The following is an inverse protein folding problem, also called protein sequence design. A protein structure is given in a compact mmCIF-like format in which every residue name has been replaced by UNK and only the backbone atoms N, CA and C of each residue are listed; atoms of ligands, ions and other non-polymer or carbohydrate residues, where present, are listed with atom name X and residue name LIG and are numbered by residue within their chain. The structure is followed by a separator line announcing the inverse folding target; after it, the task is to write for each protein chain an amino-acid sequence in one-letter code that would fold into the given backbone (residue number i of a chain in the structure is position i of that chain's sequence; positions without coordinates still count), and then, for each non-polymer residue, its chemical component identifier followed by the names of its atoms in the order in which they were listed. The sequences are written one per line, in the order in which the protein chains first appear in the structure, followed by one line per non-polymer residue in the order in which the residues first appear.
data_IF_027774750344
#
_entry.id   IF_027774750344
#
_cell.length_a   1.000
_cell.length_b   1.000
_cell.length_c   1.000
_cell.angle_alpha   90.00
_cell.angle_beta   90.00
_cell.angle_gamma   90.00
#
_symmetry.space_group_name_H-M   'P 1'
#
loop_
_entity.id
_entity.type
_entity.pdbx_description
1 polymer ?
#
# COMPACT_ATOMS: atom_id res chain seq x y z
N UNK A 1 18.32 -6.55 22.15
CA UNK A 1 18.12 -5.58 21.41
C UNK A 1 16.74 -5.32 21.53
N UNK A 2 16.36 -3.71 21.86
CA UNK A 2 15.33 -3.65 21.45
C UNK A 2 14.62 -3.76 20.08
N UNK A 3 13.92 -4.08 19.81
CA UNK A 3 13.69 -4.17 18.29
C UNK A 3 13.12 -2.53 17.37
N UNK A 4 13.65 -3.12 16.28
CA UNK A 4 13.02 -1.48 15.56
C UNK A 4 11.79 -2.00 14.74
N UNK A 5 11.35 -0.65 14.37
CA UNK A 5 10.16 -0.75 13.33
C UNK A 5 10.90 -0.47 12.03
N UNK A 6 9.88 -1.13 10.89
CA UNK A 6 10.45 -1.21 9.26
C UNK A 6 9.57 -0.31 8.53
N UNK A 7 9.73 0.23 7.27
CA UNK A 7 9.08 0.18 6.19
C UNK A 7 10.14 -0.40 5.28
N UNK A 8 9.18 -0.58 4.31
CA UNK A 8 9.89 -1.63 3.30
C UNK A 8 8.81 -1.22 2.12
N UNK A 9 9.38 -1.07 0.91
CA UNK A 9 8.55 -0.44 -0.26
C UNK A 9 9.36 -1.30 -1.66
N UNK A 10 8.88 -1.73 -2.79
CA UNK A 10 9.50 -2.14 -4.36
C UNK A 10 9.06 -1.38 -5.21
N UNK A 11 10.59 -1.25 -6.06
CA UNK A 11 10.24 -0.53 -6.98
C UNK A 11 11.23 -0.86 -7.95
N UNK A 12 10.93 -0.38 -9.20
CA UNK A 12 11.67 -0.42 -11.03
C UNK A 12 10.93 0.45 -11.68
N UNK A 13 12.08 0.89 -12.04
CA UNK A 13 11.97 2.23 -13.18
C UNK A 13 11.58 3.51 -12.98
N UNK A 14 11.54 3.51 -11.83
CA UNK A 14 11.08 4.75 -11.14
C UNK A 14 12.05 5.73 -10.75
N UNK A 15 12.13 7.31 -10.88
CA UNK A 15 13.01 8.11 -11.17
C UNK A 15 12.59 9.08 -9.37
N UNK A 16 13.47 10.02 -8.75
CA UNK A 16 13.67 10.69 -7.82
C UNK A 16 12.12 11.32 -7.63
N UNK A 17 12.00 11.75 -9.15
CA UNK A 17 10.27 12.49 -9.03
C UNK A 17 8.92 11.65 -8.18
N UNK A 18 8.82 10.73 -8.47
CA UNK A 18 8.16 9.89 -8.64
C UNK A 18 8.08 9.34 -6.97
N UNK A 19 9.43 8.91 -6.29
CA UNK A 19 8.92 8.60 -4.90
C UNK A 19 9.42 9.44 -3.73
N UNK A 20 9.84 11.25 -4.53
CA UNK A 20 9.56 11.93 -3.40
C UNK A 20 8.70 12.10 -2.50
N UNK A 21 7.18 11.56 -2.68
CA UNK A 21 6.05 11.87 -1.69
C UNK A 21 6.39 10.96 -0.36
N UNK A 22 6.57 9.60 -1.43
CA UNK A 22 7.07 8.54 0.04
C UNK A 22 8.63 8.59 0.60
N UNK A 23 9.35 8.78 0.45
CA UNK A 23 10.01 8.93 0.74
C UNK A 23 10.49 10.31 1.53
N UNK A 24 9.56 11.21 1.46
CA UNK A 24 9.92 12.55 1.99
C UNK A 24 9.13 12.63 3.35
N UNK A 25 8.05 12.06 3.03
CA UNK A 25 6.39 11.81 4.39
C UNK A 25 7.26 10.74 5.36
N UNK A 26 7.75 9.35 4.66
CA UNK A 26 8.69 8.63 6.23
C UNK A 26 9.34 9.45 6.53
N UNK A 27 10.40 10.37 5.91
CA UNK A 27 11.26 10.82 6.48
C UNK A 27 11.02 12.31 7.78
N UNK A 28 9.38 12.70 7.39
CA UNK A 28 8.61 13.81 8.15
C UNK A 28 8.21 12.92 9.27
N UNK A 29 7.64 11.99 9.09
CA UNK A 29 6.45 11.88 9.84
C UNK A 29 7.39 10.11 10.83
N UNK A 30 8.00 9.74 10.52
CA UNK A 30 8.95 8.62 11.12
C UNK A 30 10.54 8.14 10.57
N UNK A 31 11.29 9.58 11.43
CA UNK A 31 13.09 9.96 10.72
C UNK A 31 13.72 8.55 11.31
N UNK A 32 13.33 8.33 12.59
CA UNK A 32 14.01 6.58 13.09
C UNK A 32 13.56 5.48 12.66
N UNK A 33 12.59 5.14 11.67
CA UNK A 33 12.43 3.93 11.19
C UNK A 33 13.27 3.36 10.21
N UNK A 34 13.61 1.99 11.02
CA UNK A 34 14.27 1.46 9.36
C UNK A 34 14.05 1.57 8.06
N UNK A 35 14.24 2.12 7.29
CA UNK A 35 13.84 1.87 6.00
C UNK A 35 14.63 1.42 4.86
N UNK A 36 13.83 0.27 4.03
CA UNK A 36 14.66 -0.73 2.76
C UNK A 36 13.59 0.35 1.88
N UNK A 37 14.25 -0.35 0.39
CA UNK A 37 13.94 -0.29 -0.77
C UNK A 37 13.96 -1.52 -1.36
N UNK A 38 13.73 -2.44 -1.67
CA UNK A 38 13.55 -3.36 -2.85
C UNK A 38 13.51 -2.95 -3.95
N UNK A 39 15.37 -2.54 -4.44
CA UNK A 39 14.85 -2.00 -5.88
C UNK A 39 15.36 -2.62 -7.18
N UNK A 40 14.85 -2.57 -8.09
CA UNK A 40 14.87 -3.21 -9.44
C UNK A 40 15.92 -2.32 -10.67
N UNK A 41 15.19 -2.12 -11.57
CA UNK A 41 15.82 -0.85 -13.05
C UNK A 41 15.88 0.28 -11.76
N UNK A 42 16.90 1.40 -11.92
CA UNK A 42 16.67 2.55 -11.49
C UNK A 42 18.16 3.11 -12.19
N UNK A 43 18.35 4.29 -12.01
CA UNK A 43 19.21 5.45 -12.30
C UNK A 43 20.07 5.65 -11.31
N UNK A 44 21.44 5.73 -11.37
CA UNK A 44 22.30 5.78 -10.49
C UNK A 44 21.87 6.65 -9.50
N UNK A 45 21.74 7.73 -10.11
CA UNK A 45 21.25 9.05 -9.07
C UNK A 45 20.10 8.92 -8.32
N UNK A 46 19.04 7.79 -8.74
CA UNK A 46 18.42 7.36 -7.74
C UNK A 46 18.72 6.20 -6.55
N UNK A 47 19.34 5.90 -7.25
CA UNK A 47 19.98 4.77 -6.26
C UNK A 47 20.39 5.57 -4.81
N UNK A 48 21.74 6.55 -5.05
CA UNK A 48 22.46 7.70 -4.48
C UNK A 48 21.59 8.13 -3.97
N UNK A 49 20.33 9.11 -4.23
CA UNK A 49 19.28 9.80 -3.41
C UNK A 49 18.78 8.98 -2.70
N UNK A 50 18.32 7.38 -2.87
CA UNK A 50 17.52 7.08 -1.59
C UNK A 50 17.90 6.93 -0.24
N UNK A 51 19.86 6.49 -0.81
CA UNK A 51 21.11 5.97 0.27
C UNK A 51 20.97 7.80 0.85
N UNK A 52 21.08 8.19 0.18
CA UNK A 52 21.35 9.77 1.13
C UNK A 52 20.10 10.27 2.28
N UNK A 53 18.73 9.53 1.73
CA UNK A 53 17.91 9.55 2.23
C UNK A 53 16.98 8.25 3.73
N UNK A 54 18.29 8.11 3.75
CA UNK A 54 18.75 6.96 4.84
C UNK A 54 18.21 5.45 4.51
N UNK A 55 17.58 5.04 3.43
CA UNK A 55 17.32 3.85 2.45
C UNK A 55 18.53 3.10 2.86
N UNK A 56 18.62 1.44 2.83
CA UNK A 56 18.81 0.36 2.78
C UNK A 56 18.30 -0.10 1.35
N UNK A 57 19.31 -0.12 0.22
CA UNK A 57 18.88 -1.37 -0.90
C UNK A 57 19.28 -2.10 -1.41
N UNK A 58 17.91 -3.09 -1.07
CA UNK A 58 17.90 -4.46 -1.89
C UNK A 58 17.57 -4.26 -3.06
N UNK A 59 18.65 -5.36 -3.58
CA UNK A 59 18.37 -5.56 -5.25
C UNK A 59 16.99 -6.83 -5.43
N UNK A 60 16.01 -6.83 -6.20
CA UNK A 60 15.29 -6.98 -6.42
C UNK A 60 15.56 -8.28 -7.86
N UNK A 61 15.55 -9.18 -7.31
CA UNK A 61 15.66 -10.78 -8.08
C UNK A 61 14.78 -10.35 -10.05
N UNK A 62 15.42 -11.05 -10.89
CA UNK A 62 15.35 -10.35 -12.14
C UNK A 62 14.44 -12.18 -12.24
N UNK A 63 13.22 -11.65 -12.62
CA UNK A 63 12.30 -12.40 -12.86
C UNK A 63 11.63 -12.36 -14.40
N UNK A 64 10.59 -12.96 -14.93
CA UNK A 64 9.63 -12.42 -15.67
C UNK A 64 8.41 -12.55 -15.04
N UNK A 65 8.39 -11.66 -13.99
CA UNK A 65 7.19 -11.81 -13.24
C UNK A 65 6.64 -10.17 -13.10
N UNK A 66 5.56 -9.95 -13.25
CA UNK A 66 4.91 -8.49 -13.09
C UNK A 66 5.58 -8.23 -11.52
N UNK A 67 5.74 -6.44 -11.51
CA UNK A 67 6.75 -5.99 -10.24
C UNK A 67 5.87 -6.10 -9.31
N UNK A 68 4.25 -5.57 -9.43
CA UNK A 68 3.36 -5.60 -8.28
C UNK A 68 3.50 -7.00 -7.59
N UNK A 69 3.45 -8.26 -8.16
CA UNK A 69 3.66 -9.79 -7.31
C UNK A 69 5.12 -9.40 -7.52
N UNK A 70 6.15 -9.53 -7.95
CA UNK A 70 7.35 -9.29 -7.66
C UNK A 70 8.05 -9.19 -6.38
N UNK A 71 7.12 -8.10 -6.31
CA UNK A 71 7.86 -7.08 -4.62
C UNK A 71 7.34 -7.82 -3.48
N UNK A 72 6.80 -8.69 -3.56
CA UNK A 72 6.81 -9.08 -2.43
C UNK A 72 7.05 -10.72 -2.43
N UNK A 73 7.96 -11.09 -3.19
CA UNK A 73 8.92 -12.27 -3.30
C UNK A 73 10.51 -11.40 -2.59
N UNK A 74 10.60 -10.14 -3.07
CA UNK A 74 11.83 -9.35 -2.31
C UNK A 74 11.59 -9.31 -1.29
N UNK A 75 10.66 -8.44 -0.68
CA UNK A 75 10.08 -8.25 0.76
C UNK A 75 10.46 -9.38 1.47
N UNK A 76 9.64 -10.51 1.17
CA UNK A 76 10.02 -11.78 1.79
C UNK A 76 11.48 -12.25 2.13
N UNK A 77 11.96 -12.46 0.80
CA UNK A 77 13.56 -12.83 0.86
C UNK A 77 14.65 -11.68 1.72
N UNK A 78 13.80 -10.64 1.85
CA UNK A 78 14.84 -9.71 3.26
C UNK A 78 13.88 -10.05 4.58
N UNK A 79 12.52 -10.21 4.78
CA UNK A 79 12.38 -10.09 5.91
C UNK A 79 12.68 -12.34 6.38
N UNK A 80 12.59 -13.08 5.19
CA UNK A 80 12.79 -14.55 5.68
C UNK A 80 14.55 -14.11 7.01
N UNK A 81 15.41 -13.16 6.44
CA UNK A 81 16.38 -13.23 6.98
C UNK A 81 16.71 -12.11 7.95
N UNK A 82 15.64 -11.41 8.16
CA UNK A 82 15.89 -9.83 9.06
C UNK A 82 14.58 -9.78 10.02
N UNK A 83 13.66 -11.18 9.94
CA UNK A 83 12.03 -10.31 10.52
C UNK A 83 12.87 -10.52 12.06
N UNK A 84 13.44 -10.66 12.77
CA UNK A 84 13.19 -10.68 14.12
C UNK A 84 14.04 -9.72 14.76
N UNK A 85 14.65 -9.08 14.16
CA UNK A 85 15.15 -7.23 14.19
C UNK A 85 13.49 -6.58 14.37
N UNK A 86 12.76 -6.82 13.87
CA UNK A 86 11.68 -5.79 13.73
C UNK A 86 10.45 -6.25 14.69
N UNK A 87 9.78 -4.95 15.52
CA UNK A 87 8.37 -5.88 15.62
C UNK A 87 6.94 -5.70 14.94
N UNK A 88 7.62 -4.02 14.41
CA UNK A 88 6.50 -4.21 13.33
C UNK A 88 6.90 -3.76 11.95
N UNK A 89 6.59 -4.75 11.07
CA UNK A 89 6.29 -3.85 9.39
C UNK A 89 5.19 -3.23 8.58
N UNK A 90 5.55 -2.41 7.80
CA UNK A 90 4.44 -2.01 6.69
C UNK A 90 5.28 -1.76 5.70
N UNK A 91 4.52 -2.49 4.51
CA UNK A 91 4.81 -2.32 2.80
C UNK A 91 3.95 -1.22 2.72
N UNK A 92 3.59 -0.70 1.11
CA UNK A 92 2.95 -0.14 0.61
C UNK A 92 3.65 -0.15 -0.67
N UNK A 93 2.79 0.45 -1.46
CA UNK A 93 2.89 1.17 -3.10
C UNK A 93 4.04 2.19 -2.82
N UNK A 94 4.99 2.76 -3.82
CA UNK A 94 5.73 3.46 -3.50
C UNK A 94 5.39 4.91 -4.37
N UNK A 95 4.49 4.82 -5.35
CA UNK A 95 4.60 6.00 -6.27
C UNK A 95 3.72 7.08 -5.80
N UNK A 96 2.40 5.85 -5.50
CA UNK A 96 1.42 6.76 -4.94
C UNK A 96 0.65 7.01 -3.67
N UNK A 97 1.40 7.12 -2.23
CA UNK A 97 1.13 6.76 -1.44
C UNK A 97 2.00 7.79 -0.70
N UNK A 98 1.63 8.86 0.35
CA UNK A 98 2.24 9.34 1.34
C UNK A 98 1.77 9.45 2.34
N UNK A 99 2.64 9.83 3.66
CA UNK A 99 2.11 9.74 5.04
C UNK A 99 1.84 10.91 5.39
N UNK A 100 0.78 10.66 6.22
CA UNK A 100 0.51 12.16 7.31
C UNK A 100 0.48 11.96 8.73
N UNK A 101 1.12 11.23 9.08
CA UNK A 101 1.46 10.91 10.49
C UNK A 101 2.25 9.25 10.72
N UNK A 102 2.94 9.33 11.48
CA UNK A 102 3.54 7.70 12.10
C UNK A 102 2.42 6.82 11.96
N UNK A 103 2.84 6.27 11.27
CA UNK A 103 2.16 5.02 11.18
C UNK A 103 2.40 3.89 12.12
N UNK A 104 2.86 3.68 12.56
CA UNK A 104 3.42 2.89 13.79
C UNK A 104 2.42 2.91 15.05
N UNK A 105 2.45 4.31 15.67
CA UNK A 105 1.49 4.46 16.41
C UNK A 105 0.21 3.79 16.07
N UNK A 106 0.03 4.01 15.27
CA UNK A 106 -1.65 3.09 14.44
C UNK A 106 -1.73 1.87 15.09
N UNK A 107 -0.45 0.88 14.68
CA UNK A 107 -0.28 -0.40 14.90
C UNK A 107 -0.07 -0.75 17.03
N UNK A 108 0.63 0.30 17.37
CA UNK A 108 0.97 0.17 18.96
C UNK A 108 -0.91 0.56 19.55
N UNK A 109 -1.33 1.51 19.14
CA UNK A 109 -2.81 1.68 19.65
C UNK A 109 -3.66 1.26 19.47
N UNK A 110 -3.89 -0.08 18.45
CA UNK A 110 -4.72 -0.88 18.55
C UNK A 110 -3.89 -2.25 19.06
N UNK A 111 -3.12 -2.44 19.35
CA UNK A 111 -2.52 -3.47 19.77
C UNK A 111 -2.10 -4.69 18.93
N UNK A 112 -1.67 -4.30 18.05
CA UNK A 112 -1.61 -4.91 16.76
C UNK A 112 -0.10 -6.02 17.04
N UNK A 113 -0.07 -6.97 16.84
CA UNK A 113 1.29 -8.04 17.29
C UNK A 113 0.84 -8.47 18.98
N UNK A 114 0.21 -7.80 19.61
CA UNK A 114 -0.15 -8.36 20.62
C UNK A 114 -0.60 -9.92 20.69
N UNK A 115 0.11 -10.97 21.14
CA UNK A 115 -0.68 -12.68 21.49
C UNK A 115 -2.27 -11.71 21.72
N UNK A 116 -3.05 -13.59 20.70
CA UNK A 116 -4.12 -12.99 20.88
C UNK A 116 -5.15 -12.12 20.25
N UNK A 117 -4.29 -10.93 19.73
CA UNK A 117 -5.16 -9.84 19.14
C UNK A 117 -4.61 -9.77 17.45
N UNK A 118 -5.29 -8.90 16.55
CA UNK A 118 -5.05 -8.90 15.24
C UNK A 118 -3.57 -8.63 15.33
N UNK A 119 -2.69 -9.67 14.55
CA UNK A 119 -1.59 -9.54 13.82
C UNK A 119 -0.72 -8.53 12.82
N UNK A 120 -2.02 -8.10 11.89
CA UNK A 120 -1.88 -7.89 10.61
C UNK A 120 -3.10 -6.35 10.59
N UNK A 121 -2.72 -5.45 9.45
CA UNK A 121 -3.54 -4.04 9.22
C UNK A 121 -3.76 -4.21 8.21
N UNK A 122 -4.85 -4.40 7.56
CA UNK A 122 -5.21 -3.60 5.91
C UNK A 122 -6.28 -2.48 6.06
N UNK A 123 -6.53 -1.96 4.75
CA UNK A 123 -7.64 -0.27 4.71
C UNK A 123 -8.31 -1.10 3.93
N UNK A 124 -9.84 -0.48 4.18
CA UNK A 124 -10.92 -1.08 3.12
C UNK A 124 -10.90 -0.07 2.30
N UNK A 125 -10.95 -0.31 0.71
CA UNK A 125 -11.77 0.18 -0.26
C UNK A 125 -13.61 0.88 -0.25
N UNK A 126 -13.83 0.77 0.96
CA UNK A 126 -15.17 0.95 1.28
C UNK A 126 -16.55 0.60 -0.16
N UNK A 127 -15.95 0.01 -0.93
CA UNK A 127 -16.72 -1.17 -1.72
C UNK A 127 -16.51 -2.80 -1.71
N UNK A 128 -17.75 -3.52 -1.72
CA UNK A 128 -17.48 -4.63 -2.52
C UNK A 128 -17.26 -5.17 -3.13
N UNK A 129 -16.73 -5.99 -3.75
CA UNK A 129 -16.12 -6.61 -4.89
C UNK A 129 -17.42 -6.56 -6.13
N UNK A 130 -18.74 -7.30 -5.69
CA UNK A 130 -19.97 -6.78 -7.08
C UNK A 130 -20.40 -5.62 -7.31
N UNK A 131 -19.61 -4.30 -6.95
CA UNK A 131 -19.96 -3.73 -6.35
C UNK A 131 -18.95 -2.49 -7.61
N UNK A 132 -17.70 -3.04 -7.13
CA UNK A 132 -16.43 -2.50 -8.62
C UNK A 132 -16.18 -3.53 -9.39
N UNK A 133 -16.13 -2.92 -11.06
CA UNK A 133 -16.46 -3.68 -11.85
C UNK A 133 -15.33 -4.68 -12.32
N UNK A 134 -14.22 -3.72 -12.09
CA UNK A 134 -12.61 -4.14 -12.75
C UNK A 134 -12.05 -4.94 -11.40
N UNK A 135 -12.60 -4.94 -10.04
CA UNK A 135 -11.86 -6.24 -9.14
C UNK A 135 -13.36 -7.01 -9.22
N UNK A 136 -14.14 -6.80 -8.91
CA UNK A 136 -15.68 -7.94 -9.56
C UNK A 136 -14.80 -9.26 -10.80
N UNK A 137 -14.60 -8.26 -11.62
CA UNK A 137 -13.89 -9.44 -12.70
C UNK A 137 -12.73 -9.81 -12.68
N UNK A 138 -11.57 -9.07 -12.24
CA UNK A 138 -10.37 -9.34 -11.61
C UNK A 138 -10.25 -10.90 -10.79
N UNK A 139 -11.21 -10.92 -9.78
CA UNK A 139 -11.44 -11.92 -8.52
C UNK A 139 -11.59 -13.23 -10.18
N UNK A 140 -12.87 -12.91 -10.43
CA UNK A 140 -13.38 -14.10 -11.44
C UNK A 140 -12.86 -14.41 -11.98
N UNK A 141 -11.91 -13.45 -12.75
CA UNK A 141 -10.62 -14.13 -13.58
C UNK A 141 -9.57 -14.97 -12.92
N UNK A 142 -9.54 -14.63 -11.86
CA UNK A 142 -8.06 -14.72 -10.89
C UNK A 142 -8.51 -16.14 -10.36
N UNK A 143 -9.81 -16.59 -10.41
CA UNK A 143 -9.84 -17.96 -9.52
C UNK A 143 -11.38 -18.64 -10.00
N UNK A 144 -11.99 -18.28 -10.85
CA UNK A 144 -12.71 -18.77 -11.57
C UNK A 144 -14.67 -18.76 -10.73
N UNK A 145 -15.47 -18.97 -11.39
CA UNK A 145 -16.64 -18.43 -10.67
C UNK A 145 -17.61 -19.16 -9.77
N UNK A 146 -16.45 -20.42 -8.93
CA UNK A 146 -16.67 -21.01 -7.69
C UNK A 146 -16.00 -20.11 -6.51
N UNK A 147 -15.11 -19.68 -6.73
CA UNK A 147 -14.50 -18.86 -5.74
C UNK A 147 -14.92 -16.95 -5.82
N UNK A 148 -15.28 -17.12 -7.18
CA UNK A 148 -16.27 -15.13 -7.05
C UNK A 148 -17.25 -15.68 -6.45
N UNK A 149 -17.95 -16.61 -6.31
CA UNK A 149 -19.38 -16.54 -6.02
C UNK A 149 -19.15 -16.54 -4.45
N UNK A 150 -18.20 -17.38 -3.97
CA UNK A 150 -18.19 -16.76 -2.66
C UNK A 150 -17.68 -15.68 -2.13
N UNK A 151 -17.08 -15.29 -2.58
CA UNK A 151 -16.11 -14.05 -1.98
C UNK A 151 -16.62 -12.03 -2.98
N UNK A 152 -17.86 -12.41 -3.92
CA UNK A 152 -18.12 -11.07 -4.42
C UNK A 152 -18.91 -10.51 -3.40
N UNK A 153 -19.53 -11.00 -2.58
CA UNK A 153 -20.45 -9.92 -1.54
C UNK A 153 -19.20 -9.19 -0.31
N UNK A 154 -17.91 -9.78 -0.49
CA UNK A 154 -17.07 -9.25 0.67
C UNK A 154 -16.76 -7.52 0.07
N UNK A 155 -16.11 -7.21 0.79
CA UNK A 155 -15.39 -5.74 1.03
C UNK A 155 -14.23 -6.17 0.47
N UNK A 156 -13.86 -4.93 -0.63
CA UNK A 156 -12.41 -4.89 -1.17
C UNK A 156 -11.43 -4.63 0.49
N UNK A 157 -10.53 -4.89 0.38
CA UNK A 157 -9.14 -4.25 1.02
C UNK A 157 -7.81 -3.64 0.12
N UNK A 158 -7.32 -3.08 0.10
CA UNK A 158 -6.45 -3.07 -0.74
C UNK A 158 -5.03 -3.07 -0.36
N UNK A 159 -4.23 -4.16 -1.39
CA UNK A 159 -3.15 -4.70 -1.21
C UNK A 159 -1.95 -3.71 -1.45
N UNK A 160 -2.05 -2.73 -1.71
CA UNK A 160 -0.87 -1.61 -1.66
C UNK A 160 -0.80 -0.85 -0.44
N UNK A 161 -1.26 -1.14 0.63
CA UNK A 161 -1.03 -0.50 1.96
C UNK A 161 -1.51 -1.70 2.87
N UNK A 162 -0.11 -2.62 3.48
CA UNK A 162 -0.43 -3.31 4.45
C UNK A 162 1.07 -3.62 5.88
N UNK A 163 0.16 -3.71 7.08
CA UNK A 163 1.38 -3.35 8.15
C UNK A 163 0.71 -4.58 9.06
N UNK A 164 1.43 -4.87 10.21
CA UNK A 164 1.54 -5.37 11.07
C UNK A 164 2.86 -6.00 12.09
N UNK A 165 2.89 -7.45 12.98
CA UNK A 165 4.15 -7.84 13.24
C UNK A 165 4.84 -8.28 12.29
N UNK A 166 6.17 -8.38 12.32
CA UNK A 166 7.25 -8.71 11.49
C UNK A 166 6.66 -10.30 10.63
N UNK A 167 6.62 -11.20 11.85
CA UNK A 167 6.68 -13.02 11.84
C UNK A 167 5.46 -13.01 10.64
N UNK A 168 4.03 -11.95 10.92
CA UNK A 168 3.07 -12.35 10.34
C UNK A 168 3.01 -11.77 8.93
N UNK A 169 3.70 -10.34 8.88
CA UNK A 169 4.09 -10.13 6.82
C UNK A 169 4.91 -10.54 6.30
N UNK A 170 5.78 -11.38 7.12
CA UNK A 170 7.28 -12.27 6.23
C UNK A 170 6.04 -13.06 5.40
N UNK A 171 4.90 -13.91 6.39
CA UNK A 171 4.10 -14.98 6.09
C UNK A 171 3.36 -14.52 4.92
N UNK A 172 2.40 -13.51 5.19
CA UNK A 172 1.49 -13.00 4.36
C UNK A 172 2.38 -12.76 2.74
N UNK A 173 3.20 -12.07 2.75
CA UNK A 173 3.73 -11.41 1.71
C UNK A 173 4.61 -12.60 0.46
N UNK A 174 5.11 -13.54 1.41
CA UNK A 174 5.21 -15.10 0.65
C UNK A 174 4.00 -15.61 0.24
N UNK A 175 2.90 -15.68 0.89
CA UNK A 175 2.06 -16.43 0.46
C UNK A 175 1.08 -15.49 -0.59
N UNK A 176 1.09 -13.96 -0.31
CA UNK A 176 0.69 -13.28 -1.60
C UNK A 176 1.19 -13.80 -2.98
N UNK A 177 2.97 -13.97 -2.97
CA UNK A 177 3.36 -14.11 -3.84
C UNK A 177 3.79 -15.19 -4.70
N UNK A 178 3.66 -16.32 -3.86
CA UNK A 178 3.24 -18.10 -4.16
C UNK A 178 1.85 -18.37 -4.60
N UNK A 179 0.68 -17.45 -4.12
CA UNK A 179 -0.66 -17.43 -4.85
C UNK A 179 -0.85 -16.82 -6.11
N UNK A 180 0.02 -15.84 -6.35
CA UNK A 180 -0.15 -14.42 -7.29
C UNK A 180 0.71 -15.31 -8.98
N UNK A 181 1.81 -15.97 -8.52
CA UNK A 181 2.78 -16.54 -9.67
C UNK A 181 2.19 -17.52 -10.72
N UNK A 182 1.42 -18.05 -10.18
CA UNK A 182 0.84 -18.76 -11.55
C UNK A 182 -0.93 -18.62 -11.57
N UNK A 183 -1.39 -17.10 -11.53
CA UNK A 183 -2.51 -16.82 -12.07
C UNK A 183 -3.11 -16.78 -13.51
N UNK A 184 -3.95 -16.57 -14.10
CA UNK A 184 -3.84 -16.40 -15.58
C UNK A 184 -3.90 -15.66 -15.77
N UNK A 185 -3.88 -14.29 -15.29
CA UNK A 185 -3.85 -13.19 -15.66
C UNK A 185 -3.29 -12.11 -14.59
N UNK A 186 -1.87 -11.36 -15.11
CA UNK A 186 -0.65 -10.54 -14.46
C UNK A 186 -1.32 -10.15 -13.78
N UNK A 187 -2.18 -9.16 -13.08
CA UNK A 187 -2.64 -8.20 -11.96
C UNK A 187 -3.73 -9.09 -11.11
N UNK A 188 -3.14 -9.53 -10.17
CA UNK A 188 -4.02 -10.33 -9.23
C UNK A 188 -3.54 -10.65 -7.95
N UNK A 189 -2.67 -9.34 -7.40
CA UNK A 189 -2.43 -9.55 -6.53
C UNK A 189 -2.95 -9.32 -5.33
N UNK A 190 -4.13 -8.10 -5.76
CA UNK A 190 -5.47 -7.77 -4.59
C UNK A 190 -6.39 -8.61 -4.75
N UNK A 191 -6.70 -9.66 -5.75
CA UNK A 191 -7.52 -10.55 -5.47
C UNK A 191 -7.33 -11.67 -4.82
N UNK A 192 -5.72 -11.83 -4.99
CA UNK A 192 -4.87 -13.41 -3.53
C UNK A 192 -5.14 -12.80 -2.75
N UNK A 193 -4.79 -11.76 -2.27
CA UNK A 193 -4.45 -10.94 -0.85
C UNK A 193 -6.24 -10.86 -0.10
N UNK A 194 -7.26 -10.58 -0.69
CA UNK A 194 -8.85 -10.59 -0.09
C UNK A 194 -9.34 -12.08 0.06
N UNK A 195 -8.52 -12.92 -0.93
CA UNK A 195 -9.21 -14.33 -0.39
C UNK A 195 -8.35 -15.17 0.55
N UNK A 196 -6.78 -14.85 0.82
CA UNK A 196 -6.14 -15.29 1.99
C UNK A 196 -6.23 -14.31 3.10
N UNK A 197 -6.91 -13.75 3.26
CA UNK A 197 -7.40 -12.75 4.13
C UNK A 197 -9.18 -12.50 4.87
N UNK A 198 -9.92 -13.86 3.98
CA UNK A 198 -10.75 -13.81 4.51
C UNK A 198 -10.84 -15.45 4.60
N UNK A 199 -9.91 -16.41 4.54
CA UNK A 199 -9.61 -17.51 4.46
C UNK A 199 -8.62 -17.76 6.01
N UNK A 200 -8.69 -19.29 6.13
CA UNK A 200 -7.61 -19.56 7.25
C UNK A 200 -6.02 -19.64 6.73
N UNK A 201 -4.52 -19.01 7.31
CA UNK A 201 -4.76 -18.94 8.31
C UNK A 201 -5.50 -17.35 8.93
N UNK A 202 -5.29 -16.48 8.08
CA UNK A 202 -5.29 -14.80 8.23
C UNK A 202 -6.56 -14.28 8.99
N UNK A 203 -7.53 -15.10 8.43
CA UNK A 203 -9.15 -14.66 8.65
C UNK A 203 -9.64 -14.39 9.88
N UNK A 204 -8.75 -14.76 11.01
CA UNK A 204 -9.17 -13.95 12.10
C UNK A 204 -7.72 -13.25 12.88
N UNK A 205 -6.65 -12.98 11.92
CA UNK A 205 -5.46 -12.28 13.20
C UNK A 205 -5.12 -11.16 11.67
N UNK A 206 -6.05 -10.66 10.74
CA UNK A 206 -6.11 -9.21 10.05
C UNK A 206 -7.21 -8.89 10.59
N UNK A 207 -6.67 -7.38 11.57
CA UNK A 207 -7.30 -6.37 11.64
C UNK A 207 -8.33 -5.90 10.27
N UNK A 208 -9.22 -5.88 9.98
CA UNK A 208 -9.89 -5.13 8.61
C UNK A 208 -10.18 -3.76 8.74
N UNK A 209 -9.63 -2.71 8.48
CA UNK A 209 -10.03 -1.22 8.98
C UNK A 209 -10.98 -0.54 8.26
N UNK A 210 -11.81 -0.18 8.82
CA UNK A 210 -12.26 1.14 8.01
C UNK A 210 -12.18 2.17 7.50
N UNK A 211 -12.46 3.17 7.22
CA UNK A 211 -11.89 4.75 7.47
C UNK A 211 -12.07 5.08 8.51
N UNK A 212 -13.08 4.76 9.53
CA UNK A 212 -13.26 5.67 10.16
C UNK A 212 -12.31 5.38 11.80
N UNK A 213 -11.52 3.93 11.16
CA UNK A 213 -10.23 4.32 11.69
C UNK A 213 -9.16 5.03 11.78
N UNK A 214 -8.92 5.57 10.37
CA UNK A 214 -7.62 6.47 10.29
C UNK A 214 -6.13 5.60 9.85
N UNK A 215 -6.52 4.79 9.84
CA UNK A 215 -5.61 3.75 8.93
C UNK A 215 -5.14 4.00 7.68
N UNK A 216 -5.40 3.86 6.48
CA UNK A 216 -5.55 4.68 5.37
C UNK A 216 -6.82 4.69 4.79
N UNK A 217 -6.82 5.27 3.54
CA UNK A 217 -7.50 5.66 2.38
C UNK A 217 -7.15 5.12 1.12
N UNK A 218 -8.09 4.95 0.66
CA UNK A 218 -7.78 5.06 -1.20
C UNK A 218 -8.64 5.10 -1.78
N UNK A 219 -7.84 6.35 -2.26
CA UNK A 219 -8.47 7.44 -2.97
C UNK A 219 -8.99 7.67 -4.04
N UNK A 220 -8.48 6.31 -4.98
CA UNK A 220 -9.34 5.65 -6.48
C UNK A 220 -10.59 4.85 -6.31
N UNK A 221 -10.82 4.87 -5.61
CA UNK A 221 -12.25 4.07 -5.11
C UNK A 221 -12.76 4.99 -4.42
N UNK A 222 -12.54 5.73 -3.50
CA UNK A 222 -13.55 6.48 -2.49
C UNK A 222 -13.41 8.17 -2.75
N UNK A 223 -12.70 8.23 -3.46
CA UNK A 223 -12.28 10.63 -3.67
C UNK A 223 -11.99 10.21 -5.19
N UNK A 224 -11.84 9.39 -6.19
CA UNK A 224 -11.45 9.68 -7.74
C UNK A 224 -12.80 10.43 -8.43
N UNK A 225 -12.81 11.68 -8.67
CA UNK A 225 -13.68 12.43 -9.40
C UNK A 225 -14.19 11.27 -10.62
N UNK A 226 -13.12 11.12 -11.02
CA UNK A 226 -13.29 9.92 -12.49
C UNK A 226 -14.43 8.77 -12.65
N UNK A 227 -14.65 8.21 -10.93
CA UNK A 227 -15.27 7.21 -10.98
C UNK A 227 -16.48 7.26 -9.26
N UNK A 228 -16.32 8.36 -8.60
CA UNK A 228 -16.96 8.24 -7.55
C UNK A 228 -18.37 8.40 -7.81
N UNK A 229 -18.60 9.19 -8.74
CA UNK A 229 -19.89 9.72 -9.20
C UNK A 229 -20.99 7.72 -9.07
N UNK A 230 -20.40 6.80 -9.69
CA UNK A 230 -20.61 5.81 -10.27
C UNK A 230 -20.41 4.55 -8.85
N UNK A 231 -19.82 5.01 -7.79
CA UNK A 231 -19.01 4.58 -6.95
C UNK A 231 -20.51 5.03 -5.72
N UNK A 232 -20.77 6.17 -5.59
CA UNK A 232 -21.46 6.88 -4.50
C UNK A 232 -22.49 5.68 -4.13
N UNK A 233 -23.75 5.02 -5.06
CA UNK A 233 -25.00 4.67 -4.24
C UNK A 233 -24.12 3.71 -3.73
N UNK A 234 -23.07 2.48 -4.06
CA UNK A 234 -22.58 1.58 -3.19
C UNK A 234 -21.62 1.56 -2.17
N UNK A 235 -21.09 3.24 -1.83
CA UNK A 235 -20.02 3.01 -0.50
C UNK A 235 -21.03 2.96 0.47
N UNK A 236 -19.92 2.27 1.42
CA UNK A 236 -20.27 1.65 2.55
C UNK A 236 -19.78 2.30 3.77
N UNK A 237 -19.00 3.90 3.59
CA UNK A 237 -18.64 4.85 4.13
C UNK A 237 -18.71 5.97 3.58
N UNK A 238 -18.77 7.10 4.51
CA UNK A 238 -18.91 9.05 4.11
C UNK A 238 -17.30 8.56 3.15
N UNK A 239 -17.59 9.93 1.95
CA UNK A 239 -16.25 9.76 1.40
C UNK A 239 -15.48 10.81 2.53
N UNK A 240 -13.92 10.30 2.18
CA UNK A 240 -13.08 11.18 3.12
C UNK A 240 -12.82 12.89 2.79
N UNK A 241 -12.33 13.59 3.30
CA UNK A 241 -12.22 15.51 2.67
C UNK A 241 -10.92 15.75 2.94
N UNK A 242 -10.96 16.67 2.40
CA UNK A 242 -9.66 17.48 2.35
C UNK A 242 -9.69 18.79 3.13
N UNK A 243 -8.83 18.88 4.48
CA UNK A 243 -8.68 20.25 4.81
C UNK A 243 -7.62 20.64 5.91
N UNK A 244 -7.36 21.95 5.60
CA UNK A 244 -6.02 22.95 5.56
C UNK A 244 -4.92 21.85 5.08
N UNK A 245 -4.82 20.90 4.18
CA UNK A 245 -3.78 20.25 3.63
C UNK A 245 -3.62 18.74 4.21
N UNK A 246 -4.95 18.31 4.93
CA UNK A 246 -4.85 17.27 5.40
C UNK A 246 -6.12 16.05 4.79
N UNK A 247 -5.97 14.47 4.47
CA UNK A 247 -7.16 14.40 4.29
C UNK A 247 -7.48 13.32 5.72
N UNK A 248 -8.84 13.87 5.79
CA UNK A 248 -9.85 13.60 7.12
C UNK A 248 -10.86 12.55 6.45
N UNK A 249 -11.35 11.34 7.88
CA UNK A 249 -11.93 10.65 7.43
C UNK A 249 -13.77 11.67 7.77
N UNK A 250 -14.68 11.74 7.64
CA UNK A 250 -16.24 12.09 8.21
C UNK A 250 -15.66 12.51 9.73
N UNK A 251 -15.37 11.96 10.57
CA UNK A 251 -15.40 12.20 12.04
C UNK A 251 -14.14 13.23 11.82
N UNK A 252 -13.64 13.63 10.98
CA UNK A 252 -12.02 14.71 11.10
C UNK A 252 -11.24 14.38 11.36
N UNK A 253 -10.55 12.61 11.35
CA UNK A 253 -9.73 12.33 11.93
C UNK A 253 -8.43 11.77 10.59
N UNK A 254 -7.45 12.47 11.12
CA UNK A 254 -6.35 12.25 9.66
C UNK A 254 -6.29 10.37 9.60
N UNK A 255 -6.01 10.45 8.26
CA UNK A 255 -5.40 9.10 7.88
C UNK A 255 -3.73 8.63 8.43
N UNK A 256 -3.60 7.77 8.40
CA UNK A 256 -1.99 7.91 8.98
C UNK A 256 -1.05 7.66 7.25
N UNK A 257 -1.98 7.02 6.22
CA UNK A 257 -1.62 6.78 4.91
C UNK A 257 -2.73 6.61 4.18
N UNK A 258 -2.01 7.58 3.32
CA UNK A 258 -3.05 8.37 1.53
C UNK A 258 -1.97 7.42 0.39
N UNK A 259 -3.31 6.37 0.33
CA UNK A 259 -2.83 5.79 -1.09
C UNK A 259 -3.55 5.90 -2.18
N UNK A 260 -2.86 6.42 -3.81
CA UNK A 260 -3.40 7.13 -4.83
C UNK A 260 -4.03 8.13 -4.89
N UNK A 261 -3.17 9.42 -3.89
CA UNK A 261 -3.54 10.67 -4.09
C UNK A 261 -3.56 11.17 -5.27
N UNK A 262 -2.65 10.59 -6.46
CA UNK A 262 -2.52 10.91 -7.62
C UNK A 262 -3.87 11.22 -8.38
N UNK A 263 -4.59 10.00 -7.96
CA UNK A 263 -6.43 10.12 -8.95
C UNK A 263 -7.37 11.50 -8.22
N UNK A 264 -6.78 12.28 -7.37
CA UNK A 264 -7.50 13.56 -7.43
C UNK A 264 -6.97 14.56 -7.00
N UNK A 265 -7.29 15.47 -7.94
CA UNK A 265 -5.88 16.66 -8.66
C UNK A 265 -5.49 17.27 -7.23
N UNK A 266 -6.86 18.08 -7.08
CA UNK A 266 -6.41 18.92 -5.39
C UNK A 266 -5.38 18.41 -4.51
N UNK A 267 -5.88 16.55 -3.99
CA UNK A 267 -4.45 15.90 -3.42
C UNK A 267 -3.20 16.04 -3.92
N UNK A 268 -3.05 15.57 -5.46
CA UNK A 268 -1.79 15.59 -6.53
C UNK A 268 -1.16 17.14 -6.33
N UNK A 269 -1.78 17.80 -6.61
CA UNK A 269 -1.13 19.25 -6.45
C UNK A 269 -0.62 19.72 -4.97
N UNK A 270 -1.37 19.31 -3.94
CA UNK A 270 -0.32 19.76 -2.92
C UNK A 270 0.27 19.00 -2.12
N UNK A 271 0.62 17.53 -2.66
CA UNK A 271 1.26 16.48 -2.78
C UNK A 271 2.81 17.23 -2.96
N UNK A 272 2.21 17.71 -4.63
CA UNK A 272 3.48 18.17 -5.63
C UNK A 272 4.34 19.25 -5.09
N UNK A 273 2.99 20.13 -4.51
CA UNK A 273 3.93 21.39 -4.49
C UNK A 273 4.47 20.89 -3.02
N UNK A 274 4.00 20.28 -1.88
CA UNK A 274 4.80 19.65 -0.78
C UNK A 274 6.14 19.23 -0.91
N UNK A 275 6.13 17.99 -1.67
CA UNK A 275 7.43 17.93 -1.94
C UNK A 275 8.34 17.99 -3.18
N UNK A 276 8.00 19.14 -3.26
CA UNK A 276 9.13 19.40 -4.84
C UNK A 276 8.63 18.77 -5.90
N UNK A 277 7.77 17.65 -6.44
CA UNK A 277 7.42 16.84 -7.23
C UNK A 277 8.30 18.39 -8.61
N UNK A 278 8.16 17.64 -9.94
CA UNK A 278 8.64 18.87 -11.23
C UNK A 278 7.16 18.72 -11.58
N UNK A 279 6.61 19.30 -12.19
CA UNK A 279 5.71 19.56 -13.19
C UNK A 279 5.55 18.74 -14.29
N UNK A 280 5.39 17.71 -15.00
CA UNK A 280 5.01 16.66 -15.86
C UNK A 280 5.14 17.70 -17.05
N UNK A 281 4.83 18.41 -17.26
CA UNK A 281 4.11 19.58 -18.46
C UNK A 281 5.75 20.61 -18.68
N UNK A 282 6.17 20.50 -17.61
CA UNK A 282 7.22 21.37 -17.88
C UNK A 282 8.47 21.30 -18.97
N UNK A 283 8.65 19.63 -19.11
CA UNK A 283 9.33 19.33 -19.92
C UNK A 283 8.93 19.31 -21.37
N UNK A 284 7.65 19.28 -21.71
CA UNK A 284 7.54 19.26 -23.14
C UNK A 284 7.46 21.14 -23.85
N UNK A 285 8.05 22.42 -23.07
CA UNK A 285 8.14 23.36 -23.27
C UNK A 285 9.67 23.91 -24.40
N UNK A 286 10.34 22.91 -24.24
CA UNK A 286 11.80 22.78 -24.69
C UNK A 286 11.91 21.73 -25.96
N UNK A 287 11.36 21.72 -26.98
CA UNK A 287 11.35 21.25 -27.85
C UNK A 287 10.72 21.99 -29.06
N UNK A 288 11.41 23.47 -29.75
CA UNK A 288 10.92 23.79 -30.58
C UNK A 288 12.48 23.86 -31.71
#
# INVERSE_FOLDING_TARGET
MAKQNLIIGGCTNYGINELKPWVLSINETMPDVKKVMCIGSATQETRDWLVEQGFELVPMPQANIPVHVLRFLSIYEYLRENWEQYEYVITTDVKDVYFQKDAFKFLDHHNVGVRDMHQLVCGSEALRYKDESWGNENLLQTYGPYIHNLFKDNIIYNVGVLGGSAEYMRDLVFNIFSNATNRPIPIVDQAVFNVLINTQPYKNVVFKTWMDHGWAVQAGTVADPSKIDGFRPNLLEPEPKFVDGKVVNSKGTEFAIVHQYDRVPEWKEFVRVKYGQNDPQQFFTYRV
#
